data_IF_063419690887
#
_entry.id   IF_063419690887
#
_cell.length_a   1.000
_cell.length_b   1.000
_cell.length_c   1.000
_cell.angle_alpha   90.00
_cell.angle_beta   90.00
_cell.angle_gamma   90.00
#
_symmetry.space_group_name_H-M   'P 1'
#
loop_
_entity.id
_entity.type
_entity.pdbx_description
1 polymer ?
#
# COMPACT_ATOMS: atom_id res chain seq x y z
N UNK A 1 -17.39 -21.34 -17.91
CA UNK A 1 -17.29 -20.44 -18.67
C UNK A 1 -17.36 -19.41 -18.09
N UNK A 2 -18.18 -18.90 -16.82
CA UNK A 2 -18.77 -17.98 -16.14
C UNK A 2 -17.59 -18.59 -14.63
N UNK A 3 -17.78 -19.46 -14.67
CA UNK A 3 -16.94 -19.81 -13.08
C UNK A 3 -15.30 -19.39 -12.96
N UNK A 4 -14.77 -19.84 -14.61
CA UNK A 4 -13.67 -19.52 -14.68
C UNK A 4 -12.74 -18.09 -14.96
N UNK A 5 -14.10 -17.11 -14.96
CA UNK A 5 -13.88 -15.39 -15.12
C UNK A 5 -13.61 -15.43 -13.88
N UNK A 6 -14.34 -15.97 -12.99
CA UNK A 6 -14.63 -15.71 -11.28
C UNK A 6 -13.35 -15.83 -10.75
N UNK A 7 -12.52 -17.12 -10.80
CA UNK A 7 -11.33 -17.36 -10.23
C UNK A 7 -10.47 -16.95 -10.99
N UNK A 8 -10.35 -16.69 -12.27
CA UNK A 8 -9.39 -15.61 -12.76
C UNK A 8 -9.13 -14.14 -12.05
N UNK A 9 -10.22 -13.58 -11.74
CA UNK A 9 -10.23 -12.26 -11.43
C UNK A 9 -9.87 -12.25 -10.20
N UNK A 10 -10.00 -12.95 -9.28
CA UNK A 10 -9.80 -13.14 -7.98
C UNK A 10 -8.45 -13.65 -8.23
N UNK A 11 -7.75 -14.19 -9.11
CA UNK A 11 -6.44 -14.89 -8.59
C UNK A 11 -5.74 -13.40 -9.13
N UNK A 12 -6.00 -12.85 -10.08
CA UNK A 12 -4.73 -11.27 -10.25
C UNK A 12 -5.43 -10.50 -9.12
N UNK A 13 -6.32 -10.05 -8.64
CA UNK A 13 -6.14 -9.15 -7.51
C UNK A 13 -5.43 -9.74 -6.11
N UNK A 14 -5.29 -11.19 -6.30
CA UNK A 14 -4.48 -11.61 -4.82
C UNK A 14 -2.94 -11.66 -5.53
N UNK A 15 -2.46 -11.40 -6.93
CA UNK A 15 -1.19 -11.25 -7.38
C UNK A 15 -0.91 -9.83 -7.22
N UNK A 16 -1.84 -8.94 -7.65
CA UNK A 16 -1.42 -7.20 -7.29
C UNK A 16 -1.39 -7.16 -5.80
N UNK A 17 -2.25 -7.62 -4.89
CA UNK A 17 -2.00 -7.29 -3.28
C UNK A 17 -0.59 -8.28 -2.92
N UNK A 18 -0.47 -9.72 -3.47
CA UNK A 18 1.08 -9.91 -2.87
C UNK A 18 1.86 -9.14 -3.30
N UNK A 19 1.97 -8.50 -4.80
CA UNK A 19 2.97 -7.46 -5.42
C UNK A 19 3.06 -6.38 -4.42
N UNK A 20 2.21 -5.50 -4.35
CA UNK A 20 2.19 -4.81 -3.05
C UNK A 20 2.16 -4.78 -1.78
N UNK A 21 2.08 -6.21 -1.55
CA UNK A 21 2.36 -6.66 -0.31
C UNK A 21 4.33 -6.79 0.27
N UNK A 22 4.27 -7.88 -0.64
CA UNK A 22 5.94 -7.75 -0.68
C UNK A 22 6.75 -6.20 -0.54
N UNK A 23 6.26 -5.23 -1.64
CA UNK A 23 6.96 -4.20 -1.53
C UNK A 23 6.79 -3.82 -0.45
N UNK A 24 5.82 -3.91 0.93
CA UNK A 24 5.82 -3.53 1.74
C UNK A 24 6.27 -3.94 3.15
N UNK A 25 6.89 -5.23 2.98
CA UNK A 25 7.56 -6.30 3.59
C UNK A 25 9.34 -5.51 3.30
N UNK A 26 9.73 -5.30 1.93
CA UNK A 26 10.75 -4.70 1.73
C UNK A 26 11.39 -3.67 2.47
N UNK A 27 10.29 -2.69 2.44
CA UNK A 27 10.20 -1.28 2.89
C UNK A 27 10.76 -1.65 4.87
N UNK A 28 9.44 -2.37 4.93
CA UNK A 28 9.85 -2.19 6.39
C UNK A 28 10.78 -3.26 7.07
N UNK A 29 11.23 -4.02 6.07
CA UNK A 29 12.70 -4.45 6.63
C UNK A 29 14.02 -3.33 6.62
N UNK A 30 13.88 -2.37 5.30
CA UNK A 30 14.56 -1.25 5.19
C UNK A 30 14.94 -0.62 6.88
N UNK A 31 13.49 -0.02 6.87
CA UNK A 31 13.47 0.65 7.40
C UNK A 31 13.57 0.28 8.95
N UNK A 32 13.54 -1.29 9.16
CA UNK A 32 14.00 -1.73 10.75
C UNK A 32 15.70 -2.01 10.86
N UNK A 33 16.33 -2.18 9.31
CA UNK A 33 17.61 -2.98 9.69
C UNK A 33 18.37 -1.56 9.63
N UNK A 34 17.79 -0.41 8.95
CA UNK A 34 19.03 0.39 8.52
C UNK A 34 17.95 1.62 8.43
N UNK A 35 17.55 2.59 9.94
CA UNK A 35 16.41 3.58 9.61
C UNK A 35 17.51 4.45 10.06
N UNK A 36 18.85 4.77 10.20
CA UNK A 36 19.64 6.39 9.69
C UNK A 36 19.37 6.22 8.56
N UNK A 37 19.64 5.41 7.62
CA UNK A 37 19.83 5.48 5.97
C UNK A 37 18.50 5.74 5.44
N UNK A 38 17.51 5.00 5.45
CA UNK A 38 16.00 5.26 5.08
C UNK A 38 15.62 6.17 5.50
N UNK A 39 15.51 6.85 6.90
CA UNK A 39 15.37 8.12 7.10
C UNK A 39 15.59 9.16 6.21
N UNK A 40 17.31 9.45 6.39
CA UNK A 40 17.64 10.09 5.13
C UNK A 40 17.22 10.23 3.45
N UNK A 41 16.78 9.43 2.81
CA UNK A 41 16.17 9.21 1.72
C UNK A 41 15.09 9.84 1.25
N UNK A 42 14.02 10.12 2.98
CA UNK A 42 12.94 10.64 2.65
C UNK A 42 12.78 12.25 3.27
N UNK A 43 14.11 12.44 3.86
CA UNK A 43 14.23 14.04 3.83
C UNK A 43 14.41 14.07 5.80
N UNK A 44 14.27 12.98 6.36
CA UNK A 44 14.51 13.21 8.09
C UNK A 44 15.86 13.30 8.38
N UNK A 45 16.02 13.93 9.79
CA UNK A 45 17.10 13.61 10.41
C UNK A 45 16.54 13.49 11.46
N UNK A 46 16.76 12.15 12.19
CA UNK A 46 16.99 11.43 12.98
C UNK A 46 17.66 11.63 14.63
N UNK A 47 17.24 12.40 15.53
CA UNK A 47 17.43 12.31 16.57
C UNK A 47 18.48 10.90 17.26
N UNK A 48 19.51 10.58 17.34
CA UNK A 48 20.00 9.37 17.50
C UNK A 48 19.05 8.40 19.48
N UNK A 49 18.84 7.36 19.22
CA UNK A 49 18.10 6.91 20.46
C UNK A 49 16.81 7.35 19.89
N UNK A 50 15.74 8.30 20.50
CA UNK A 50 15.10 8.34 20.48
C UNK A 50 13.83 8.37 19.18
N UNK A 51 14.26 9.62 18.28
CA UNK A 51 14.01 9.65 16.91
C UNK A 51 14.10 8.64 16.04
N UNK A 52 15.18 7.54 16.22
CA UNK A 52 15.62 5.87 15.31
C UNK A 52 14.83 5.03 16.16
N UNK A 53 14.52 5.10 17.52
CA UNK A 53 14.04 3.97 18.03
C UNK A 53 11.39 4.46 17.33
N UNK A 54 11.67 5.37 17.41
CA UNK A 54 10.35 6.08 16.86
C UNK A 54 9.93 5.49 15.12
N UNK A 55 10.90 6.18 14.06
CA UNK A 55 11.04 5.56 13.41
C UNK A 55 11.10 3.86 13.21
N UNK A 56 11.74 3.64 13.58
CA UNK A 56 12.16 1.89 13.77
C UNK A 56 10.24 1.53 13.69
N UNK A 57 9.80 2.03 14.97
CA UNK A 57 8.12 1.14 15.53
C UNK A 57 7.58 1.82 14.65
N UNK A 58 6.97 3.24 14.46
CA UNK A 58 6.07 3.96 13.38
C UNK A 58 6.11 3.03 11.97
N UNK A 59 8.17 3.24 11.13
CA UNK A 59 7.46 3.16 9.98
C UNK A 59 7.95 1.62 9.30
N UNK A 60 8.89 1.12 10.09
CA UNK A 60 8.88 -0.53 10.02
C UNK A 60 7.46 -0.83 10.78
N UNK A 61 7.31 -0.83 11.85
CA UNK A 61 5.74 -1.78 12.01
C UNK A 61 4.34 -1.45 11.61
N UNK A 62 4.30 -0.33 10.91
CA UNK A 62 3.55 0.14 10.33
C UNK A 62 3.52 -0.54 8.51
N UNK A 63 4.48 -0.80 7.82
CA UNK A 63 4.86 -1.38 6.50
C UNK A 63 4.73 -2.97 6.75
N UNK A 64 5.26 -3.14 8.08
CA UNK A 64 5.25 -4.66 8.14
C UNK A 64 3.47 -5.34 8.77
N UNK A 65 3.18 -4.54 9.12
CA UNK A 65 1.80 -4.83 9.16
C UNK A 65 0.83 -4.53 7.75
N UNK A 66 0.82 -3.47 6.77
CA UNK A 66 0.56 -3.84 5.73
C UNK A 66 1.07 -4.51 4.62
N UNK A 67 2.12 -5.05 4.99
CA UNK A 67 2.39 -5.85 3.98
C UNK A 67 1.88 -7.73 4.77
N UNK A 68 2.21 -7.89 6.00
CA UNK A 68 0.89 -8.95 6.23
C UNK A 68 -0.24 -8.67 5.88
N UNK A 69 -1.37 -8.01 6.12
CA UNK A 69 -2.47 -8.00 5.25
C UNK A 69 -2.46 -7.64 4.23
N UNK A 70 -1.76 -7.56 3.22
CA UNK A 70 -1.71 -7.36 1.78
C UNK A 70 -1.50 -8.56 1.37
N UNK A 71 -0.71 -9.65 2.15
CA UNK A 71 -0.32 -11.03 1.56
C UNK A 71 -1.30 -12.40 2.27
N UNK A 72 -2.04 -11.63 3.54
CA UNK A 72 -3.41 -12.66 3.80
C UNK A 72 -3.82 -12.76 3.05
N UNK A 73 -4.17 -12.52 2.25
CA UNK A 73 -5.11 -13.44 0.95
C UNK A 73 -4.50 -14.77 0.25
N UNK A 74 -2.99 -14.47 0.12
CA UNK A 74 -2.20 -15.36 0.39
C UNK A 74 -3.18 -17.15 0.88
N UNK A 75 -2.47 -17.07 1.95
CA UNK A 75 -3.53 -17.95 2.82
C UNK A 75 -4.97 -18.04 2.78
N UNK A 76 -5.67 -17.39 3.17
CA UNK A 76 -6.77 -16.75 3.28
C UNK A 76 -7.55 -16.35 2.01
N UNK A 77 -8.24 -17.39 1.70
CA UNK A 77 -8.81 -16.75 -0.23
C UNK A 77 -10.32 -15.33 0.36
N UNK A 78 -10.79 -15.87 1.86
CA UNK A 78 -12.10 -15.10 1.88
C UNK A 78 -12.30 -14.17 2.15
N UNK A 79 -10.73 -13.49 2.45
CA UNK A 79 -10.19 -12.28 2.92
C UNK A 79 -9.79 -11.38 1.79
N UNK A 80 -10.01 -11.95 0.19
CA UNK A 80 -9.21 -10.63 -0.64
C UNK A 80 -10.38 -9.21 -0.60
N UNK A 81 -11.19 -9.42 -0.85
CA UNK A 81 -11.84 -8.16 -0.46
C UNK A 81 -11.75 -7.36 0.63
N UNK A 82 -11.68 -7.37 1.84
CA UNK A 82 -11.46 -6.93 2.94
C UNK A 82 -10.03 -6.21 2.96
N UNK A 83 -8.87 -7.08 2.51
CA UNK A 83 -7.61 -6.60 2.11
C UNK A 83 -7.22 -6.03 1.11
N UNK A 84 -8.32 -5.70 -0.02
CA UNK A 84 -8.38 -4.78 -1.13
C UNK A 84 -9.22 -3.54 -0.27
N UNK A 85 -10.03 -3.78 -0.06
CA UNK A 85 -10.75 -2.62 0.73
C UNK A 85 -10.09 -1.57 1.87
N UNK A 86 -8.52 -2.37 2.35
CA UNK A 86 -7.91 -1.71 3.19
C UNK A 86 -6.72 -1.18 2.28
N UNK A 87 -6.60 -1.80 1.04
CA UNK A 87 -5.51 -1.23 0.34
C UNK A 87 -5.64 0.27 -0.18
N UNK A 88 -7.48 0.46 -0.62
CA UNK A 88 -7.95 1.47 -0.97
C UNK A 88 -8.04 2.75 0.10
N UNK A 89 -7.93 2.02 1.33
CA UNK A 89 -8.28 3.17 2.03
C UNK A 89 -6.89 3.81 2.37
N UNK A 90 -5.88 2.88 2.91
CA UNK A 90 -4.33 3.07 3.21
C UNK A 90 -3.91 4.19 2.28
N UNK A 91 -3.66 3.38 1.17
CA UNK A 91 -3.70 4.18 -0.08
C UNK A 91 -3.88 5.58 -0.83
N UNK A 92 -5.54 5.64 -0.21
CA UNK A 92 -6.35 7.24 -0.37
C UNK A 92 -5.96 8.32 0.56
N UNK A 93 -5.74 7.81 1.90
CA UNK A 93 -5.25 8.28 3.09
C UNK A 93 -4.21 8.57 2.38
N UNK A 94 -2.92 8.32 1.93
CA UNK A 94 -1.51 8.59 1.50
C UNK A 94 -1.65 9.87 0.89
N UNK A 95 -1.96 9.13 -0.73
CA UNK A 95 -2.57 10.17 -1.29
C UNK A 95 -3.17 11.59 -1.20
N UNK A 96 -4.21 11.40 -0.83
CA UNK A 96 -5.22 12.79 0.03
C UNK A 96 -3.90 13.77 0.65
N UNK A 97 -2.99 13.17 1.63
CA UNK A 97 -1.92 13.67 2.54
C UNK A 97 -1.01 13.96 1.69
N UNK A 98 -0.43 13.38 0.79
CA UNK A 98 0.53 13.82 -0.22
C UNK A 98 0.48 14.81 -1.01
N UNK A 99 -0.79 14.60 -1.66
CA UNK A 99 -1.31 16.09 -2.51
C UNK A 99 -1.57 17.33 -2.19
N UNK A 100 -1.81 17.16 -0.67
CA UNK A 100 -2.02 18.38 0.10
C UNK A 100 -0.69 19.07 0.57
N UNK A 101 0.57 18.33 0.92
CA UNK A 101 1.76 18.27 1.31
C UNK A 101 2.31 18.88 -0.81
N UNK A 102 1.76 18.68 -1.59
CA UNK A 102 2.76 19.14 -2.91
C UNK A 102 2.38 21.04 -3.14
N UNK A 103 1.08 21.13 -2.09
CA UNK A 103 0.56 22.54 -2.17
C UNK A 103 1.11 22.94 -0.95
N UNK A 104 1.40 22.70 0.09
CA UNK A 104 1.81 23.33 1.28
C UNK A 104 3.50 23.51 1.64
N UNK A 105 3.69 22.49 1.00
CA UNK A 105 5.35 22.59 0.97
C UNK A 105 5.95 22.35 -0.55
N UNK A 106 7.82 23.35 -0.40
CA UNK A 106 8.49 23.90 -1.65
C UNK A 106 9.91 22.81 -1.19
N UNK A 107 10.19 22.77 -2.47
CA UNK A 107 11.97 22.32 -2.21
C UNK A 107 11.73 20.69 -2.10
N UNK A 108 10.86 20.16 -2.88
CA UNK A 108 10.63 18.15 -2.57
C UNK A 108 11.53 17.42 -3.33
N UNK A 109 12.25 16.56 -2.54
CA UNK A 109 12.98 16.00 -3.11
C UNK A 109 12.36 14.80 -4.39
N UNK A 110 13.56 14.58 -5.56
CA UNK A 110 13.10 13.27 -6.42
C UNK A 110 12.47 12.08 -6.07
N UNK A 111 13.01 11.73 -4.51
CA UNK A 111 12.79 10.42 -4.25
C UNK A 111 11.04 10.49 -3.35
N UNK A 112 10.73 11.41 -2.97
CA UNK A 112 9.61 11.58 -2.72
C UNK A 112 8.11 11.51 -3.86
N UNK A 113 8.44 12.30 -5.32
CA UNK A 113 7.81 12.17 -6.19
C UNK A 113 7.83 10.56 -6.68
N UNK A 114 8.82 9.79 -6.83
CA UNK A 114 8.43 8.39 -6.87
C UNK A 114 7.90 7.56 -6.18
N UNK A 115 7.97 7.63 -4.98
CA UNK A 115 6.90 7.34 -3.66
C UNK A 115 5.40 7.87 -3.94
N UNK A 116 5.26 8.96 -4.48
CA UNK A 116 4.07 9.65 -4.59
C UNK A 116 3.41 8.59 -5.85
N UNK A 117 4.18 8.81 -6.93
CA UNK A 117 3.88 7.96 -8.28
C UNK A 117 3.30 6.75 -7.67
N UNK A 118 4.05 5.74 -6.74
CA UNK A 118 3.93 4.45 -6.38
C UNK A 118 2.09 4.46 -5.73
N UNK A 119 2.11 5.53 -4.50
CA UNK A 119 1.52 5.43 -3.42
C UNK A 119 -0.28 5.67 -4.68
N UNK A 120 -0.10 6.86 -5.57
CA UNK A 120 -1.08 7.26 -6.64
C UNK A 120 -1.62 5.64 -7.84
N UNK A 121 -0.15 5.12 -8.34
CA UNK A 121 -0.18 3.91 -9.11
C UNK A 121 -1.58 2.75 -8.65
N UNK A 122 -0.98 2.83 -7.18
CA UNK A 122 -1.30 1.57 -6.26
C UNK A 122 -2.50 2.12 -5.63
N UNK A 123 -3.57 3.19 -5.41
CA UNK A 123 -4.40 3.60 -4.97
C UNK A 123 -5.28 3.56 -6.51
N UNK A 124 -5.01 3.85 -7.50
CA UNK A 124 -5.92 3.74 -8.60
C UNK A 124 -6.14 2.65 -9.08
N UNK A 125 -5.50 1.83 -9.65
CA UNK A 125 -5.22 0.26 -9.64
C UNK A 125 -5.93 -0.34 -8.43
N UNK A 126 -6.15 -0.49 -7.24
CA UNK A 126 -6.84 -0.92 -6.07
C UNK A 126 -8.27 -0.19 -6.23
N UNK A 127 -8.80 1.00 -6.33
CA UNK A 127 -9.96 1.45 -6.62
C UNK A 127 -10.34 1.16 -8.15
N UNK A 128 -10.00 1.43 -8.89
CA UNK A 128 -10.71 1.00 -10.50
C UNK A 128 -10.68 -0.47 -10.39
N UNK A 129 -10.38 -2.09 -9.73
CA UNK A 129 -10.35 -3.41 -9.74
C UNK A 129 -11.81 -3.41 -8.88
N UNK A 130 -11.79 -2.61 -7.48
CA UNK A 130 -12.95 -2.88 -6.81
C UNK A 130 -14.19 -1.97 -7.43
N UNK A 131 -13.97 -0.92 -8.27
CA UNK A 131 -15.63 -0.56 -8.59
C UNK A 131 -15.76 -1.71 -9.89
N UNK A 132 -15.08 -2.30 -10.32
CA UNK A 132 -15.15 -3.68 -11.86
C UNK A 132 -16.03 -4.77 -10.78
N UNK A 133 -15.86 -4.87 -10.11
CA UNK A 133 -16.46 -5.98 -8.98
C UNK A 133 -17.82 -5.70 -8.44
N UNK A 134 -18.15 -4.21 -8.10
CA UNK A 134 -19.20 -3.83 -7.48
C UNK A 134 -20.31 -3.61 -8.73
N UNK A 135 -20.08 -3.18 -10.08
CA UNK A 135 -20.90 -3.92 -11.04
C UNK A 135 -21.50 -4.84 -11.68
N UNK A 136 -20.50 -5.82 -11.01
CA UNK A 136 -20.79 -6.89 -11.64
C UNK A 136 -22.08 -7.98 -11.02
N UNK A 137 -21.56 -7.45 -9.26
CA UNK A 137 -22.57 -7.70 -8.21
C UNK A 137 -24.03 -7.52 -8.54
N UNK A 138 -24.12 -6.40 -8.87
CA UNK A 138 -25.63 -5.65 -9.22
C UNK A 138 -26.41 -5.80 -10.03
N UNK A 139 -25.54 -6.21 -11.68
CA UNK A 139 -26.32 -6.67 -12.74
C UNK A 139 -26.77 -8.00 -12.66
N UNK A 140 -25.99 -8.92 -11.69
CA UNK A 140 -26.78 -10.59 -11.81
C UNK A 140 -27.90 -10.17 -10.68
N UNK A 141 -28.02 -9.00 -10.30
CA UNK A 141 -29.77 -9.27 -9.00
C UNK A 141 -31.00 -8.41 -9.71
N UNK A 142 -30.59 -8.62 -11.08
CA UNK A 142 -32.06 -7.83 -12.30
C UNK A 142 -32.33 -8.86 -13.39
#
# INVERSE_FOLDING_TARGET
>A
MWSSNLGQAEFMIRLFLAVVGSLYLLLALWCSFAPATTSLTVGFALKPGSGQSEFLVVYGGLELALGIVFLWPLYQREVVRYALVVCIIMHGCLVLFRTIGFFLFEGIESTTYSLALGEWLIFLISLGVCLTQHKSTTTSAK
#
